data_IF_342600358623
#
_entry.id   IF_342600358623
#
_cell.length_a   1.000
_cell.length_b   1.000
_cell.length_c   1.000
_cell.angle_alpha   90.00
_cell.angle_beta   90.00
_cell.angle_gamma   90.00
#
_symmetry.space_group_name_H-M   'P 1'
#
loop_
_entity.id
_entity.type
_entity.pdbx_description
1 polymer ?
#
# COMPACT_ATOMS: atom_id res chain seq x y z
N UNK A 1 37.24 -5.45 -5.14
CA UNK A 1 36.19 -5.76 -4.78
C UNK A 1 36.11 -7.35 -4.46
N UNK A 2 35.58 -7.36 -3.55
CA UNK A 2 35.27 -8.98 -3.15
C UNK A 2 33.67 -9.37 -3.26
N UNK A 3 33.36 -10.26 -4.30
CA UNK A 3 32.08 -10.93 -4.50
C UNK A 3 30.91 -10.80 -4.07
N UNK A 4 31.37 -10.90 -2.12
CA UNK A 4 30.06 -10.94 -1.43
C UNK A 4 30.26 -9.58 -1.40
N UNK A 5 30.67 -8.51 -0.98
CA UNK A 5 30.47 -7.15 -1.50
C UNK A 5 29.63 -6.35 -2.41
N UNK A 6 29.77 -6.95 -3.50
CA UNK A 6 29.29 -6.57 -5.10
C UNK A 6 27.42 -6.77 -4.82
N UNK A 7 27.11 -8.07 -3.98
CA UNK A 7 26.23 -9.02 -4.14
C UNK A 7 25.53 -8.65 -3.35
N UNK A 8 25.73 -7.95 -1.81
CA UNK A 8 25.53 -7.07 -0.83
C UNK A 8 24.97 -5.65 -1.22
N UNK A 9 25.75 -5.15 -2.11
CA UNK A 9 25.54 -3.14 -2.94
C UNK A 9 24.35 -4.21 -3.92
N UNK A 10 24.22 -4.95 -4.43
CA UNK A 10 23.22 -5.14 -5.83
C UNK A 10 21.53 -5.49 -5.44
N UNK A 11 21.48 -6.21 -3.58
CA UNK A 11 20.42 -6.75 -3.20
C UNK A 11 20.26 -5.09 -2.70
N UNK A 12 20.81 -4.09 -1.60
CA UNK A 12 20.91 -3.19 -1.05
C UNK A 12 19.86 -1.97 -2.28
N UNK A 13 20.41 -2.23 -3.62
CA UNK A 13 19.79 -1.12 -4.68
C UNK A 13 18.65 -1.51 -5.32
N UNK A 14 18.23 -3.00 -5.21
CA UNK A 14 17.11 -3.34 -5.91
C UNK A 14 15.90 -3.14 -4.38
N UNK A 15 16.40 -3.40 -3.50
CA UNK A 15 15.56 -2.89 -2.54
C UNK A 15 15.12 -1.55 -2.33
N UNK A 16 16.55 -0.60 -2.52
CA UNK A 16 15.76 0.74 -2.65
C UNK A 16 14.92 1.22 -4.23
N UNK A 17 15.12 0.56 -5.20
CA UNK A 17 14.26 0.44 -6.32
C UNK A 17 12.87 0.38 -6.01
N UNK A 18 12.96 -1.10 -5.24
CA UNK A 18 11.12 -1.56 -4.62
C UNK A 18 10.35 -0.47 -4.29
N UNK A 19 11.55 0.32 -3.27
CA UNK A 19 10.73 1.02 -2.23
C UNK A 19 10.22 2.44 -2.44
N UNK A 20 10.98 2.96 -3.61
CA UNK A 20 10.71 3.82 -4.69
C UNK A 20 9.74 3.62 -5.34
N UNK A 21 9.61 2.55 -6.12
CA UNK A 21 8.46 2.04 -6.98
C UNK A 21 7.59 2.02 -6.16
N UNK A 22 7.01 1.39 -4.91
CA UNK A 22 5.82 1.13 -4.23
C UNK A 22 5.33 2.57 -3.72
N UNK A 23 6.14 3.63 -3.06
CA UNK A 23 5.87 5.01 -2.93
C UNK A 23 5.20 5.17 -3.84
N UNK A 24 5.79 5.47 -5.34
CA UNK A 24 5.43 6.16 -6.61
C UNK A 24 3.67 5.98 -6.43
N UNK A 25 3.50 4.17 -6.74
CA UNK A 25 2.01 3.37 -7.00
C UNK A 25 1.42 3.71 -5.91
N UNK A 26 1.76 3.95 -4.32
CA UNK A 26 0.65 4.73 -3.58
C UNK A 26 0.08 5.77 -3.94
N UNK A 27 1.32 6.75 -4.53
CA UNK A 27 1.31 8.22 -4.99
C UNK A 27 -0.01 8.23 -6.21
N UNK A 28 0.25 7.24 -6.86
CA UNK A 28 -1.12 6.90 -8.54
C UNK A 28 -1.90 6.39 -8.11
N UNK A 29 -2.19 5.49 -7.12
CA UNK A 29 -3.22 5.05 -6.42
C UNK A 29 -3.03 3.61 -7.28
N UNK A 30 -2.59 3.45 -7.33
CA UNK A 30 -1.94 1.70 -8.49
C UNK A 30 -2.11 0.91 -7.73
N UNK A 31 -3.17 0.67 -6.67
CA UNK A 31 -3.01 -0.72 -5.57
C UNK A 31 -2.72 -2.26 -6.67
N UNK A 32 -3.35 -2.23 -7.45
CA UNK A 32 -2.51 -3.54 -8.27
C UNK A 32 -0.91 -3.68 -8.41
N UNK A 33 -0.37 -2.59 -8.85
CA UNK A 33 0.97 -2.19 -8.82
C UNK A 33 1.52 -2.74 -7.51
N UNK A 34 1.47 -1.92 -6.34
CA UNK A 34 1.85 -1.94 -5.09
C UNK A 34 1.75 -3.78 -4.04
N UNK A 35 0.42 -3.90 -4.52
CA UNK A 35 0.59 -5.70 -4.33
C UNK A 35 1.52 -6.11 -5.12
N UNK A 36 1.81 -6.40 -5.88
CA UNK A 36 2.94 -6.90 -7.40
C UNK A 36 4.84 -6.50 -6.58
N UNK A 37 4.28 -5.37 -6.47
CA UNK A 37 6.43 -4.81 -5.69
C UNK A 37 6.05 -5.46 -4.23
N UNK A 38 4.90 -5.57 -3.49
CA UNK A 38 4.57 -5.94 -2.17
C UNK A 38 5.55 -7.94 -2.28
N UNK A 39 4.78 -8.44 -2.86
CA UNK A 39 5.53 -10.01 -3.58
C UNK A 39 6.73 -9.89 -3.85
N UNK A 40 7.25 -9.13 -4.54
CA UNK A 40 8.85 -9.16 -4.84
C UNK A 40 9.95 -9.02 -3.77
N UNK A 41 9.27 -7.32 -3.16
CA UNK A 41 9.99 -7.51 -1.86
C UNK A 41 10.17 -8.14 -0.75
N UNK A 42 9.03 -9.19 -0.75
CA UNK A 42 8.62 -10.31 0.20
C UNK A 42 9.75 -11.12 0.14
N UNK A 43 9.54 -11.55 -1.08
CA UNK A 43 10.61 -12.19 -2.09
C UNK A 43 12.05 -12.18 -1.41
N UNK A 44 12.21 -10.42 -2.01
CA UNK A 44 13.95 -10.45 -1.55
C UNK A 44 13.88 -10.49 -0.25
N UNK A 45 13.02 -10.05 0.55
CA UNK A 45 13.29 -10.11 2.07
C UNK A 45 13.68 -12.11 2.89
N UNK A 46 13.06 -13.04 1.99
CA UNK A 46 13.60 -14.13 2.21
C UNK A 46 15.00 -14.83 1.80
N UNK A 47 15.70 -13.59 0.49
CA UNK A 47 16.90 -14.35 0.67
C UNK A 47 17.83 -13.70 1.72
N UNK A 48 17.34 -12.26 1.92
CA UNK A 48 18.23 -11.53 2.96
C UNK A 48 18.05 -12.15 4.45
N UNK A 49 17.68 -13.21 4.72
CA UNK A 49 17.22 -14.14 5.74
C UNK A 49 18.74 -15.08 5.41
N UNK A 50 19.17 -15.18 4.92
CA UNK A 50 20.59 -15.81 4.79
C UNK A 50 21.58 -15.22 5.85
N UNK A 51 22.27 -16.05 6.54
CA UNK A 51 23.38 -15.44 7.45
C UNK A 51 24.52 -14.66 6.69
N UNK A 52 25.11 -14.88 5.28
CA UNK A 52 25.45 -13.86 4.57
C UNK A 52 25.29 -12.34 4.77
N UNK A 53 23.74 -12.33 4.91
CA UNK A 53 22.82 -11.27 4.70
C UNK A 53 22.97 -10.41 5.52
N UNK A 54 22.94 -11.15 6.96
CA UNK A 54 22.16 -10.39 8.30
C UNK A 54 22.95 -9.19 8.20
N UNK A 55 23.83 -8.58 8.39
CA UNK A 55 24.50 -7.48 8.27
C UNK A 55 23.40 -6.19 7.74
N UNK A 56 23.29 -6.49 6.46
CA UNK A 56 22.42 -5.86 5.45
C UNK A 56 21.49 -5.89 6.00
N UNK A 57 20.58 -7.20 6.07
CA UNK A 57 19.28 -7.27 6.83
C UNK A 57 18.77 -6.17 8.14
N UNK A 58 19.64 -5.88 9.11
CA UNK A 58 19.79 -5.33 10.00
C UNK A 58 19.79 -4.10 9.85
N UNK A 59 20.25 -3.39 8.69
CA UNK A 59 20.46 -2.14 8.30
C UNK A 59 19.11 -1.57 7.53
N UNK A 60 18.53 -2.39 6.75
CA UNK A 60 17.39 -2.10 5.82
C UNK A 60 16.38 -2.62 6.66
N UNK A 61 16.46 -3.27 7.79
CA UNK A 61 14.64 -3.66 8.11
C UNK A 61 14.12 -1.72 9.46
N UNK A 62 14.84 -1.01 9.60
CA UNK A 62 14.22 0.25 10.12
C UNK A 62 13.43 0.82 8.58
N UNK A 63 14.48 0.62 7.37
CA UNK A 63 13.74 1.73 6.23
C UNK A 63 12.66 0.77 5.78
N UNK A 64 12.99 -0.33 5.66
CA UNK A 64 11.56 -0.98 5.53
C UNK A 64 10.37 -0.75 6.63
N UNK A 65 10.63 -1.16 7.55
CA UNK A 65 9.15 -0.73 8.38
C UNK A 65 8.89 0.90 8.43
N UNK A 66 9.74 1.89 8.61
CA UNK A 66 9.44 2.81 7.52
C UNK A 66 8.25 3.24 6.72
N UNK A 67 8.31 2.60 5.78
CA UNK A 67 8.27 2.88 4.40
C UNK A 67 7.15 1.51 4.75
N UNK A 68 6.71 0.88 5.15
CA UNK A 68 5.55 -0.11 5.27
C UNK A 68 5.07 0.78 5.97
N UNK A 69 5.14 1.39 7.05
CA UNK A 69 4.31 2.06 8.11
C UNK A 69 3.99 3.63 7.52
N UNK A 70 4.46 4.29 6.74
CA UNK A 70 3.88 4.90 5.70
C UNK A 70 2.46 4.74 4.44
N UNK A 71 2.96 3.50 4.17
CA UNK A 71 2.09 2.70 3.36
C UNK A 71 0.98 2.46 3.69
N UNK A 72 0.96 1.99 5.44
CA UNK A 72 -0.47 1.49 5.62
C UNK A 72 -0.95 2.51 6.20
N UNK A 73 -0.49 3.82 6.98
CA UNK A 73 -1.20 5.33 6.76
C UNK A 73 -1.92 5.30 5.60
N UNK A 74 -1.68 5.66 4.49
CA UNK A 74 -2.02 5.88 2.90
C UNK A 74 -3.07 5.29 2.94
N UNK A 75 -3.04 3.95 2.79
CA UNK A 75 -3.95 2.85 2.98
C UNK A 75 -5.27 2.95 3.70
N UNK A 76 -5.26 3.22 5.27
CA UNK A 76 -5.94 3.57 6.03
C UNK A 76 -6.85 4.73 5.61
N UNK A 77 -6.20 5.87 5.30
CA UNK A 77 -6.48 7.17 4.64
C UNK A 77 -7.63 7.07 3.71
N UNK A 78 -7.32 6.36 2.88
CA UNK A 78 -8.37 5.96 1.36
C UNK A 78 -9.02 4.81 1.79
N UNK A 79 -9.10 4.21 2.59
CA UNK A 79 -10.39 3.24 3.33
C UNK A 79 -11.14 3.96 4.04
N UNK A 80 -11.12 4.65 4.85
CA UNK A 80 -11.92 5.66 5.04
C UNK A 80 -12.03 6.61 4.47
N UNK A 81 -11.80 7.51 3.29
CA UNK A 81 -12.55 8.39 2.73
C UNK A 81 -13.56 7.77 1.68
N UNK A 82 -12.90 5.95 1.17
CA UNK A 82 -14.01 5.04 0.57
C UNK A 82 -15.51 4.97 1.36
N UNK A 83 -15.04 5.19 2.52
CA UNK A 83 -16.00 4.24 3.30
C UNK A 83 -17.51 5.34 3.62
N UNK A 84 -16.84 7.12 3.86
CA UNK A 84 -17.11 8.21 3.96
C UNK A 84 -18.37 8.28 2.37
N UNK A 85 -17.29 7.74 1.51
CA UNK A 85 -18.30 8.09 0.33
C UNK A 85 -19.63 7.18 0.25
N UNK A 86 -19.46 6.42 0.39
CA UNK A 86 -20.88 4.71 0.49
C UNK A 86 -21.21 5.10 1.06
N UNK A 87 -21.43 5.59 2.98
CA UNK A 87 -21.93 6.18 3.59
C UNK A 87 -23.04 7.38 3.18
N UNK A 88 -22.09 8.26 2.56
CA UNK A 88 -22.94 9.78 1.82
C UNK A 88 -23.74 8.96 0.70
N UNK A 89 -23.15 7.96 0.41
CA UNK A 89 -24.35 7.42 -1.66
C UNK A 89 -25.31 6.50 -0.96
N UNK A 90 -25.25 5.96 0.40
CA UNK A 90 -26.35 5.48 0.53
C UNK A 90 -27.59 6.44 1.25
N UNK A 91 -27.30 7.54 2.30
CA UNK A 91 -27.92 8.34 2.44
C UNK A 91 -28.50 9.74 1.05
N UNK A 92 -27.63 9.17 0.01
CA UNK A 92 -28.40 9.98 -1.30
C UNK A 92 -29.40 8.84 -1.83
N UNK A 93 -29.35 7.95 -2.01
CA UNK A 93 -30.01 6.65 -2.28
C UNK A 93 -31.76 6.91 -1.49
N UNK A 94 -31.70 6.73 0.09
CA UNK A 94 -32.44 7.51 0.92
C UNK A 94 -33.31 8.56 0.42
N UNK A 95 -32.70 9.35 0.35
CA UNK A 95 -33.31 10.74 0.22
C UNK A 95 -34.32 10.65 -1.15
N UNK A 96 -33.57 10.38 -2.18
CA UNK A 96 -34.34 9.93 -3.45
C UNK A 96 -35.48 9.07 -3.31
N UNK A 97 -35.13 8.36 -2.92
CA UNK A 97 -36.21 7.36 -2.48
C UNK A 97 -37.82 8.24 -1.42
N UNK A 98 -37.34 9.00 -0.57
CA UNK A 98 -38.31 9.52 0.12
C UNK A 98 -39.01 10.93 -0.48
N UNK A 99 -38.22 11.11 -1.60
CA UNK A 99 -38.60 12.21 -2.20
C UNK A 99 -39.50 11.60 -3.25
N UNK A 100 -39.37 10.96 -4.06
CA UNK A 100 -40.08 9.51 -5.02
C UNK A 100 -41.46 9.50 -4.70
N UNK A 101 -41.45 8.51 -2.75
CA UNK A 101 -42.47 8.21 -2.53
C UNK A 101 -43.61 9.17 -1.76
N UNK A 102 -42.78 10.87 -1.56
CA UNK A 102 -43.77 11.87 -1.85
C UNK A 102 -44.43 12.38 -2.80
N UNK A 103 -43.78 12.30 -3.97
CA UNK A 103 -43.84 12.78 -5.35
C UNK A 103 -45.75 12.06 -5.80
N UNK A 104 -45.13 10.55 -5.61
CA UNK A 104 -46.37 9.52 -6.05
C UNK A 104 -47.18 9.35 -4.97
N UNK A 105 -47.28 10.53 -4.47
CA UNK A 105 -48.96 10.81 -3.75
C UNK A 105 -49.56 9.44 -2.97
N UNK A 106 -48.34 8.69 -2.02
CA UNK A 106 -48.21 8.05 -0.73
C UNK A 106 -47.58 8.87 0.15
N UNK A 107 -48.41 10.37 0.69
CA UNK A 107 -48.60 10.47 1.88
C UNK A 107 -49.72 9.85 2.56
N UNK A 108 -49.27 9.59 4.11
CA UNK A 108 -49.95 9.38 4.85
C UNK A 108 -51.57 9.73 4.85
#
# INVERSE_FOLDING_TARGET
MSTEEGKQLLLAQQVQALLSAMKLAVTKRQWHQLRMLDGELTALSQQLASPEFSALAQRLKPVLQHHYRSILQQLESEQNQVKQKMEQHLRDQEGIKAYQTSMDGQSW
#
